data_IF_275213897887
#
_entry.id   IF_275213897887
#
_cell.length_a   1.000
_cell.length_b   1.000
_cell.length_c   1.000
_cell.angle_alpha   90.00
_cell.angle_beta   90.00
_cell.angle_gamma   90.00
#
_symmetry.space_group_name_H-M   'P 1'
#
loop_
_entity.id
_entity.type
_entity.pdbx_description
1 polymer ?
#
# COMPACT_ATOMS: atom_id res chain seq x y z
N UNK A 1 5.65 -8.42 -5.73
CA UNK A 1 5.22 -8.09 -4.83
C UNK A 1 4.04 -8.60 -4.52
N UNK A 2 3.67 -9.51 -3.49
CA UNK A 2 2.30 -10.08 -3.53
C UNK A 2 1.39 -8.98 -3.08
N UNK A 3 0.30 -9.02 -3.12
CA UNK A 3 -0.41 -7.79 -2.39
C UNK A 3 -0.52 -7.79 -0.98
N UNK A 4 0.17 -8.37 -0.44
CA UNK A 4 -0.13 -8.66 1.02
C UNK A 4 1.74 -7.62 1.21
N UNK A 5 2.66 -8.27 0.76
CA UNK A 5 3.75 -7.58 1.10
C UNK A 5 3.38 -5.79 0.81
N UNK A 6 3.09 -5.41 -0.33
CA UNK A 6 2.51 -3.95 -0.69
C UNK A 6 1.93 -3.36 0.64
N UNK A 7 0.50 -3.94 1.30
CA UNK A 7 0.07 -3.21 2.40
C UNK A 7 1.17 -4.03 3.71
N UNK A 8 1.90 -4.48 3.95
CA UNK A 8 2.49 -4.44 5.05
C UNK A 8 3.68 -3.87 4.97
N UNK A 9 4.22 -3.05 3.68
CA UNK A 9 5.07 -2.01 4.02
C UNK A 9 5.09 -0.72 3.69
N UNK A 10 3.20 -0.41 3.21
CA UNK A 10 2.39 0.60 3.37
C UNK A 10 2.54 1.12 4.95
N UNK A 11 1.98 -0.33 5.59
CA UNK A 11 1.64 0.00 7.61
C UNK A 11 3.05 0.54 7.65
N UNK A 12 4.47 0.11 7.66
CA UNK A 12 5.84 0.22 7.65
C UNK A 12 6.37 1.65 7.54
N UNK A 13 6.33 2.21 6.52
CA UNK A 13 6.21 3.27 6.48
C UNK A 13 5.47 4.41 7.04
N UNK A 14 4.01 4.53 7.37
CA UNK A 14 3.19 4.98 8.15
C UNK A 14 3.73 5.18 9.08
N UNK A 15 4.10 3.84 9.57
CA UNK A 15 4.26 4.41 11.42
C UNK A 15 5.77 4.39 11.58
N UNK A 16 6.80 4.33 10.60
CA UNK A 16 8.25 4.86 10.75
C UNK A 16 8.15 6.66 10.46
N UNK A 17 7.68 6.92 9.33
CA UNK A 17 7.85 7.95 8.72
C UNK A 17 6.58 9.06 9.26
N UNK A 18 5.63 8.53 9.15
CA UNK A 18 3.98 9.59 9.51
C UNK A 18 3.32 9.06 11.06
N UNK A 19 4.27 9.48 12.11
CA UNK A 19 3.61 8.59 13.04
C UNK A 19 3.90 10.45 14.23
N UNK A 20 3.82 9.78 15.02
CA UNK A 20 3.33 11.64 16.16
C UNK A 20 4.54 12.58 16.10
N UNK A 21 5.77 12.11 15.45
CA UNK A 21 7.15 12.72 15.64
C UNK A 21 6.67 12.52 13.85
N UNK A 22 6.91 14.10 13.37
CA UNK A 22 6.83 13.68 11.96
C UNK A 22 8.20 14.99 11.52
N UNK A 23 9.10 14.74 10.81
CA UNK A 23 10.19 16.01 10.35
C UNK A 23 10.13 16.49 8.78
N UNK A 24 10.18 17.17 8.24
CA UNK A 24 9.76 17.72 6.98
C UNK A 24 10.68 16.34 5.78
N UNK A 25 11.95 16.53 5.85
CA UNK A 25 12.59 15.45 5.55
C UNK A 25 11.88 13.83 5.73
N UNK A 26 11.52 13.34 6.70
CA UNK A 26 10.80 12.08 6.84
C UNK A 26 9.35 11.84 5.85
N UNK A 27 8.29 13.11 6.02
CA UNK A 27 7.33 12.97 5.20
C UNK A 27 7.63 13.39 3.71
N UNK A 28 8.63 13.66 3.48
CA UNK A 28 8.96 14.09 1.69
C UNK A 28 9.61 12.47 1.56
N UNK A 29 10.55 11.63 2.23
CA UNK A 29 10.57 10.45 2.23
C UNK A 29 9.54 9.43 2.02
N UNK A 30 8.11 9.54 3.00
CA UNK A 30 7.32 8.75 2.99
C UNK A 30 6.21 9.33 1.95
N UNK A 31 6.51 10.23 1.26
CA UNK A 31 5.68 10.06 -0.22
C UNK A 31 6.11 9.94 -1.24
N UNK A 32 7.61 9.55 -1.54
CA UNK A 32 8.30 9.04 -2.43
C UNK A 32 8.12 7.59 -2.15
N UNK A 33 8.00 7.04 -1.32
CA UNK A 33 8.03 5.37 -1.07
C UNK A 33 6.54 4.94 -1.11
N UNK A 34 5.68 5.82 -0.36
CA UNK A 34 4.00 5.27 -1.02
C UNK A 34 3.57 5.89 -2.56
N UNK A 35 4.39 6.40 -3.37
CA UNK A 35 4.30 7.01 -4.87
C UNK A 35 4.34 6.19 -5.47
N UNK A 36 5.94 4.92 -4.89
CA UNK A 36 6.94 3.89 -5.52
C UNK A 36 5.57 2.43 -5.57
N UNK A 37 5.56 2.45 -4.14
CA UNK A 37 4.22 1.39 -3.62
C UNK A 37 2.86 1.40 -4.54
N UNK A 38 2.22 2.58 -4.52
CA UNK A 38 1.18 2.59 -5.51
C UNK A 38 1.69 2.34 -6.83
N UNK A 39 2.65 2.43 -7.99
CA UNK A 39 2.94 1.98 -8.97
C UNK A 39 2.90 0.51 -9.24
N UNK A 40 3.59 0.38 -7.91
CA UNK A 40 3.30 -1.22 -8.30
C UNK A 40 2.18 -2.20 -7.98
N UNK A 41 1.64 -1.47 -7.03
CA UNK A 41 0.23 -2.16 -6.81
C UNK A 41 -0.60 -2.29 -7.74
N UNK A 42 -0.64 -1.24 -8.81
CA UNK A 42 -1.10 -1.37 -9.80
C UNK A 42 -0.90 -2.24 -11.00
N UNK A 43 0.25 -2.85 -11.24
CA UNK A 43 0.79 -4.06 -11.71
C UNK A 43 0.87 -5.38 -11.03
N UNK A 44 0.16 -5.85 -9.48
CA UNK A 44 0.12 -7.09 -9.06
C UNK A 44 -0.73 -7.83 -9.74
N UNK A 45 -0.63 -9.20 -10.04
CA UNK A 45 -0.71 -10.42 -10.49
C UNK A 45 -1.53 -11.06 -9.47
N UNK A 46 -3.04 -11.10 -9.62
CA UNK A 46 -4.09 -12.18 -8.66
C UNK A 46 -3.41 -13.79 -9.40
N UNK A 47 -3.07 -14.58 -8.35
CA UNK A 47 -2.91 -15.68 -8.92
C UNK A 47 -4.29 -16.80 -8.54
N UNK A 48 -5.07 -16.63 -8.03
CA UNK A 48 -6.05 -17.66 -7.25
C UNK A 48 -7.45 -16.49 -8.46
N UNK A 49 -7.78 -17.87 -9.67
CA UNK A 49 -8.75 -17.46 -10.26
C UNK A 49 -9.94 -18.06 -10.11
N UNK A 50 -10.21 -18.69 -9.21
CA UNK A 50 -11.18 -19.56 -8.38
C UNK A 50 -12.36 -18.74 -7.95
N UNK A 51 -13.25 -18.69 -8.84
CA UNK A 51 -14.78 -17.94 -9.01
C UNK A 51 -16.02 -18.37 -7.93
N UNK A 52 -15.51 -19.88 -7.24
CA UNK A 52 -16.43 -20.20 -6.71
C UNK A 52 -16.64 -20.01 -4.77
N UNK A 53 -15.87 -19.03 -4.47
CA UNK A 53 -15.95 -18.32 -2.86
C UNK A 53 -14.84 -17.20 -2.79
N UNK A 54 -15.34 -16.51 -2.27
CA UNK A 54 -14.96 -14.91 -1.82
C UNK A 54 -13.43 -15.14 -2.06
N UNK A 55 -13.09 -14.27 -2.93
CA UNK A 55 -11.46 -14.34 -2.92
C UNK A 55 -11.03 -13.56 -2.18
N UNK A 56 -10.07 -13.80 -1.25
CA UNK A 56 -9.30 -12.65 0.03
C UNK A 56 -8.19 -12.40 -0.90
N UNK A 57 -7.31 -12.65 -1.92
CA UNK A 57 -6.64 -12.02 -3.18
C UNK A 57 -7.13 -11.09 -3.96
N UNK A 58 -8.14 -11.37 -4.80
CA UNK A 58 -8.78 -10.24 -4.99
C UNK A 58 -9.54 -9.33 -4.06
N UNK A 59 -9.78 -9.38 -3.07
CA UNK A 59 -10.55 -8.03 -2.21
C UNK A 59 -9.46 -7.60 -1.95
N UNK A 60 -8.09 -7.91 -1.29
CA UNK A 60 -7.09 -7.29 -1.24
C UNK A 60 -6.56 -6.32 -2.21
N UNK A 61 -6.49 -6.90 -3.75
CA UNK A 61 -6.16 -6.65 -4.65
C UNK A 61 -6.60 -5.11 -5.18
N UNK A 62 -7.71 -5.11 -5.25
CA UNK A 62 -8.59 -3.73 -4.86
C UNK A 62 -8.87 -2.85 -3.66
N UNK A 63 -7.82 -3.10 -2.93
CA UNK A 63 -8.12 -2.62 -1.55
C UNK A 63 -6.85 -1.31 -1.58
N UNK A 64 -6.34 -2.51 -1.59
CA UNK A 64 -4.91 -1.76 -1.80
C UNK A 64 -4.22 -0.48 -2.44
N UNK A 65 -4.63 -0.34 -3.37
CA UNK A 65 -4.99 0.67 -3.92
C UNK A 65 -5.11 1.77 -3.59
N UNK A 66 -6.27 1.94 -3.15
CA UNK A 66 -7.69 2.50 -2.72
C UNK A 66 -7.13 3.11 -1.04
N UNK A 67 -6.37 2.01 -0.26
CA UNK A 67 -5.58 2.74 1.29
C UNK A 67 -4.59 3.40 0.61
N UNK A 68 -3.53 3.25 -0.53
CA UNK A 68 -2.65 3.78 -0.62
C UNK A 68 -2.43 4.97 -0.87
N UNK A 69 -3.83 5.62 -1.84
CA UNK A 69 -4.10 6.62 -1.89
C UNK A 69 -4.71 7.66 -0.86
N UNK A 70 -5.54 7.53 0.21
CA UNK A 70 -5.61 7.99 1.20
C UNK A 70 -4.76 7.89 2.36
N UNK A 71 -3.17 6.96 2.30
CA UNK A 71 -1.94 7.06 2.62
C UNK A 71 -1.04 8.06 2.05
N UNK A 72 -1.15 8.89 1.14
CA UNK A 72 -0.46 9.85 0.41
C UNK A 72 -1.40 10.87 0.31
N UNK A 73 -2.70 11.43 0.89
CA UNK A 73 -3.28 12.40 1.30
C UNK A 73 -2.86 12.98 2.78
N UNK A 74 -2.73 11.80 4.09
CA UNK A 74 -2.43 12.02 5.21
C UNK A 74 -1.29 12.59 5.46
N UNK A 75 0.02 11.67 4.17
CA UNK A 75 1.29 11.92 4.34
C UNK A 75 1.75 13.34 3.91
#
# INVERSE_FOLDING_TARGET
>A
YSVFEIKNRMKEIMWDKVAIFRTGEGLKEAVDELEKLYKESQNVKVHCKELDCANPELEEAYRVPRMLKVALCVA
#
